data_IF_596660510561
#
_entry.id   IF_596660510561
#
_cell.length_a   1.000
_cell.length_b   1.000
_cell.length_c   1.000
_cell.angle_alpha   90.00
_cell.angle_beta   90.00
_cell.angle_gamma   90.00
#
_symmetry.space_group_name_H-M   'P 1'
#
loop_
_entity.id
_entity.type
_entity.pdbx_description
1 polymer ?
#
# COMPACT_ATOMS: atom_id res chain seq x y z
N UNK A 1 -2.07 16.55 3.60
CA UNK A 1 -1.64 17.24 5.46
C UNK A 1 -2.21 18.87 4.96
N UNK A 2 -2.89 19.32 6.15
CA UNK A 2 -2.89 20.96 6.47
C UNK A 2 -1.35 21.16 7.30
N UNK A 3 -0.39 22.21 6.04
CA UNK A 3 0.98 21.91 6.57
C UNK A 3 0.60 23.31 8.15
N UNK A 4 -0.40 24.04 7.81
CA UNK A 4 -0.51 24.72 8.83
C UNK A 4 -0.47 24.33 10.04
N UNK A 5 -0.98 23.34 10.35
CA UNK A 5 -1.57 23.08 11.76
C UNK A 5 -0.31 21.97 12.41
N UNK A 6 0.65 21.73 11.39
CA UNK A 6 1.74 20.96 11.92
C UNK A 6 2.99 22.03 12.39
N UNK A 7 3.16 23.63 11.37
CA UNK A 7 3.61 24.60 12.19
C UNK A 7 2.83 25.20 13.28
N UNK A 8 1.59 25.31 13.62
CA UNK A 8 1.27 26.09 14.75
C UNK A 8 1.43 25.17 15.90
N UNK A 9 1.21 23.49 15.86
CA UNK A 9 1.79 23.04 17.15
C UNK A 9 2.84 22.96 17.26
N UNK A 10 3.88 23.17 16.88
CA UNK A 10 5.45 23.67 16.75
C UNK A 10 5.29 24.65 17.51
N UNK A 11 4.94 25.92 17.00
CA UNK A 11 5.12 27.45 17.71
C UNK A 11 4.80 27.23 18.40
N UNK A 12 3.61 26.97 18.67
CA UNK A 12 2.63 27.04 20.09
C UNK A 12 2.77 25.32 21.00
N UNK A 13 3.55 25.37 21.88
CA UNK A 13 3.53 23.60 22.44
C UNK A 13 2.85 24.00 24.01
N UNK A 14 2.72 25.23 24.33
CA UNK A 14 1.89 25.42 25.56
C UNK A 14 0.51 25.58 25.38
N UNK A 15 -0.64 25.24 23.54
CA UNK A 15 -1.52 25.37 23.24
C UNK A 15 -2.48 23.99 24.31
N UNK A 16 -2.92 24.15 24.63
CA UNK A 16 -3.96 23.13 25.15
C UNK A 16 -4.94 22.28 24.92
N UNK A 17 -3.92 21.81 22.96
CA UNK A 17 -5.25 21.50 22.04
C UNK A 17 -4.60 19.79 21.81
N UNK A 18 -5.35 19.08 21.88
CA UNK A 18 -5.57 17.46 21.26
C UNK A 18 -5.97 17.28 19.87
N UNK A 19 -5.48 16.35 19.41
CA UNK A 19 -6.15 15.88 18.06
C UNK A 19 -7.48 14.58 18.24
N UNK A 20 -8.15 14.68 17.84
CA UNK A 20 -9.12 13.53 17.32
C UNK A 20 -8.79 12.39 17.29
N UNK A 21 -9.36 11.27 18.07
CA UNK A 21 -8.73 9.98 17.78
C UNK A 21 -9.91 9.17 16.20
N UNK A 22 -11.10 10.09 15.79
CA UNK A 22 -11.65 9.91 14.92
C UNK A 22 -10.95 10.47 13.15
N UNK A 23 -10.72 11.52 13.44
CA UNK A 23 -9.94 12.42 12.37
C UNK A 23 -8.86 13.06 13.01
N UNK A 24 -7.66 13.09 12.50
CA UNK A 24 -6.47 14.13 12.88
C UNK A 24 -6.61 15.19 12.75
N UNK A 25 -7.64 15.85 11.55
CA UNK A 25 -7.56 17.20 11.18
C UNK A 25 -8.02 18.26 12.51
N UNK A 26 -8.74 17.40 12.63
CA UNK A 26 -9.66 18.10 14.19
C UNK A 26 -8.62 18.52 15.04
N UNK A 27 -8.36 19.44 15.87
CA UNK A 27 -7.69 20.12 16.69
C UNK A 27 -8.56 21.31 17.39
N UNK A 28 -8.31 20.34 18.81
CA UNK A 28 -9.63 20.57 19.61
C UNK A 28 -9.10 20.91 20.99
N UNK A 29 -9.52 22.35 21.86
CA UNK A 29 -8.86 22.48 23.49
C UNK A 29 -9.50 21.77 24.36
N UNK A 30 -8.46 21.21 24.94
CA UNK A 30 -8.50 20.18 26.36
C UNK A 30 -9.63 19.80 26.87
N UNK A 31 -10.24 21.05 27.21
CA UNK A 31 -11.77 21.34 27.79
C UNK A 31 -12.76 20.42 27.34
N UNK A 32 -12.93 20.77 25.96
CA UNK A 32 -13.66 20.20 24.68
C UNK A 32 -14.07 18.91 24.58
N UNK A 33 -12.66 18.54 24.34
CA UNK A 33 -11.90 17.38 24.02
C UNK A 33 -12.88 15.95 24.61
N UNK A 34 -13.64 15.93 25.58
CA UNK A 34 -14.31 15.00 26.10
C UNK A 34 -15.92 14.59 25.58
N UNK A 35 -16.36 16.35 25.31
CA UNK A 35 -17.33 16.69 24.57
C UNK A 35 -17.58 16.33 23.19
N UNK A 36 -16.29 16.52 22.90
CA UNK A 36 -15.99 16.69 20.88
C UNK A 36 -16.03 14.74 20.69
N UNK A 37 -15.57 13.89 21.59
CA UNK A 37 -15.04 12.59 21.26
C UNK A 37 -16.85 12.09 21.42
N UNK A 38 -17.65 12.54 21.96
CA UNK A 38 -19.66 12.33 22.24
C UNK A 38 -20.18 12.46 21.08
N UNK A 39 -20.08 14.09 20.38
CA UNK A 39 -20.56 14.44 19.38
C UNK A 39 -19.64 14.54 17.85
N UNK A 40 -18.33 13.93 17.64
CA UNK A 40 -17.47 13.85 16.48
C UNK A 40 -18.37 13.57 15.12
N UNK A 41 -18.55 14.39 13.94
CA UNK A 41 -19.30 13.68 13.02
C UNK A 41 -18.62 12.72 12.57
N UNK A 42 -17.11 12.44 12.45
CA UNK A 42 -16.76 11.33 11.69
C UNK A 42 -16.39 9.95 13.08
N UNK A 43 -17.28 10.06 14.08
CA UNK A 43 -17.72 8.79 14.71
C UNK A 43 -18.05 7.82 14.37
N UNK A 44 -19.16 8.62 13.75
CA UNK A 44 -19.98 7.48 12.40
C UNK A 44 -19.32 6.54 11.41
N UNK A 45 -18.71 6.98 11.03
CA UNK A 45 -17.59 6.12 9.99
C UNK A 45 -17.06 5.22 11.04
N UNK A 46 -16.73 5.36 12.04
CA UNK A 46 -15.86 4.39 13.07
C UNK A 46 -17.04 3.35 13.54
N UNK A 47 -18.13 3.78 13.87
CA UNK A 47 -19.13 3.19 14.39
C UNK A 47 -19.84 2.26 13.59
N UNK A 48 -19.79 2.58 12.19
CA UNK A 48 -20.57 1.71 11.14
C UNK A 48 -19.66 0.52 10.57
N UNK A 49 -18.39 0.51 11.30
CA UNK A 49 -17.47 -0.63 10.80
C UNK A 49 -17.10 -1.69 12.43
N UNK A 50 -17.88 -0.98 13.55
CA UNK A 50 -17.50 -1.83 14.37
C UNK A 50 -18.86 -2.56 15.06
N UNK A 51 -20.15 -1.96 14.62
CA UNK A 51 -21.45 -2.44 14.99
C UNK A 51 -21.96 -3.35 14.39
N UNK A 52 -21.19 -4.49 13.77
CA UNK A 52 -21.50 -5.69 13.16
C UNK A 52 -22.14 -6.43 14.46
N UNK A 53 -23.46 -6.77 14.67
CA UNK A 53 -23.45 -7.91 15.60
C UNK A 53 -23.30 -9.23 14.89
N UNK A 54 -23.38 -10.60 15.42
CA UNK A 54 -23.30 -11.64 14.34
C UNK A 54 -24.52 -12.26 13.54
N UNK A 55 -25.40 -11.44 14.09
CA UNK A 55 -26.65 -11.37 13.03
C UNK A 55 -26.43 -10.92 11.55
N UNK A 56 -25.72 -9.95 11.98
CA UNK A 56 -25.63 -8.64 11.01
C UNK A 56 -24.65 -9.19 9.60
N UNK A 57 -23.69 -10.04 10.51
CA UNK A 57 -22.71 -10.89 9.53
C UNK A 57 -23.19 -11.76 8.97
N UNK A 58 -24.51 -12.79 9.14
CA UNK A 58 -24.94 -13.69 8.82
C UNK A 58 -26.14 -13.39 7.85
N UNK A 59 -26.49 -12.17 7.90
CA UNK A 59 -27.39 -11.88 6.86
C UNK A 59 -26.57 -11.18 5.85
N UNK A 60 -25.28 -10.72 6.24
CA UNK A 60 -24.85 -10.16 4.66
C UNK A 60 -24.06 -11.43 4.11
N UNK A 61 -23.66 -12.50 4.95
CA UNK A 61 -23.43 -13.39 4.04
C UNK A 61 -23.88 -14.57 3.39
N UNK A 62 -25.32 -14.45 4.12
CA UNK A 62 -26.85 -15.01 3.79
C UNK A 62 -26.95 -14.20 2.37
N UNK A 63 -27.09 -12.85 2.06
CA UNK A 63 -27.54 -12.16 0.70
C UNK A 63 -25.99 -12.35 -0.20
N UNK A 64 -24.98 -12.71 0.59
CA UNK A 64 -24.40 -13.05 -1.13
C UNK A 64 -24.07 -14.23 -0.83
N UNK A 65 -24.33 -15.17 -0.52
CA UNK A 65 -24.84 -16.74 -0.75
C UNK A 65 -26.32 -16.61 -1.68
N UNK A 66 -27.07 -16.16 -1.53
CA UNK A 66 -28.08 -15.79 -2.29
C UNK A 66 -27.90 -15.52 -3.43
N UNK A 67 -26.89 -14.40 -3.86
CA UNK A 67 -26.66 -13.80 -5.08
C UNK A 67 -25.27 -14.61 -5.56
N UNK A 68 -25.43 -15.62 -5.08
CA UNK A 68 -24.38 -16.35 -6.40
C UNK A 68 -24.92 -17.40 -7.55
N UNK A 69 -24.53 -16.65 -9.09
CA UNK A 69 -25.06 -17.02 -9.61
C UNK A 69 -24.74 -18.62 -9.87
N UNK A 70 -25.59 -19.20 -9.37
CA UNK A 70 -25.59 -20.81 -9.80
C UNK A 70 -25.07 -20.73 -11.49
N UNK A 71 -23.85 -20.88 -11.76
CA UNK A 71 -23.63 -20.59 -13.19
C UNK A 71 -23.93 -22.42 -13.05
N UNK A 72 -24.44 -22.67 -14.74
CA UNK A 72 -24.73 -23.88 -15.32
C UNK A 72 -22.86 -24.58 -14.68
N UNK A 73 -23.14 -25.75 -14.03
CA UNK A 73 -21.35 -26.53 -14.12
C UNK A 73 -21.02 -26.64 -15.61
N UNK A 74 -20.35 -25.91 -16.16
CA UNK A 74 -19.83 -26.07 -17.59
C UNK A 74 -18.60 -26.78 -17.07
N UNK A 75 -18.32 -27.98 -17.64
CA UNK A 75 -17.48 -29.06 -17.52
C UNK A 75 -15.89 -28.59 -18.13
N UNK A 76 -14.88 -28.02 -17.56
CA UNK A 76 -14.03 -27.26 -16.96
C UNK A 76 -13.38 -27.48 -18.22
N UNK A 77 -12.98 -28.87 -18.31
CA UNK A 77 -12.70 -29.63 -19.83
C UNK A 77 -13.04 -28.85 -21.14
N UNK A 78 -14.32 -28.62 -21.46
CA UNK A 78 -14.77 -28.39 -22.50
C UNK A 78 -15.37 -26.59 -22.55
N UNK A 79 -14.40 -25.73 -21.25
CA UNK A 79 -14.33 -24.35 -21.35
C UNK A 79 -13.29 -24.22 -21.85
N UNK A 80 -11.88 -24.99 -21.51
CA UNK A 80 -10.81 -24.88 -21.18
C UNK A 80 -10.38 -25.16 -22.89
N UNK A 81 -10.90 -26.10 -23.53
CA UNK A 81 -11.33 -26.38 -24.98
C UNK A 81 -11.77 -25.25 -26.14
N UNK A 82 -12.62 -24.32 -25.52
CA UNK A 82 -12.98 -23.70 -26.39
C UNK A 82 -12.22 -21.95 -26.61
N UNK A 83 -11.76 -22.05 -25.01
CA UNK A 83 -11.19 -20.10 -24.98
C UNK A 83 -9.32 -20.61 -24.55
N UNK A 84 -8.87 -22.10 -24.97
CA UNK A 84 -7.17 -22.51 -25.01
C UNK A 84 -6.57 -22.48 -23.72
N UNK A 85 -5.75 -23.43 -23.42
CA UNK A 85 -5.04 -23.96 -22.62
C UNK A 85 -4.19 -22.96 -21.91
N UNK A 86 -4.40 -21.31 -21.70
CA UNK A 86 -3.75 -20.28 -21.40
C UNK A 86 -3.89 -20.13 -19.75
N UNK A 87 -3.86 -21.17 -19.12
CA UNK A 87 -4.13 -20.98 -17.54
C UNK A 87 -2.78 -20.23 -17.28
N UNK A 88 -3.01 -19.25 -16.30
CA UNK A 88 -1.98 -18.38 -15.09
C UNK A 88 -1.49 -18.91 -14.63
N UNK A 89 -1.79 -20.21 -14.57
CA UNK A 89 -1.27 -21.42 -12.93
C UNK A 89 -0.39 -22.03 -13.41
N UNK A 90 -0.19 -22.72 -15.21
CA UNK A 90 0.71 -23.28 -16.03
C UNK A 90 1.80 -22.19 -15.84
N UNK A 91 2.09 -20.99 -16.04
CA UNK A 91 3.19 -20.12 -16.22
C UNK A 91 4.34 -20.88 -15.24
N UNK A 92 4.97 -21.25 -15.97
CA UNK A 92 6.84 -21.93 -15.23
C UNK A 92 7.63 -20.99 -15.75
N UNK A 93 7.39 -19.42 -15.42
CA UNK A 93 8.00 -18.20 -15.66
C UNK A 93 9.25 -18.59 -14.58
N UNK A 94 10.76 -18.44 -15.07
CA UNK A 94 11.50 -17.64 -14.07
C UNK A 94 11.30 -16.30 -13.26
N UNK A 95 11.01 -16.05 -11.81
CA UNK A 95 10.47 -14.49 -11.17
C UNK A 95 11.83 -13.75 -11.79
N UNK A 96 11.12 -12.39 -11.89
CA UNK A 96 12.01 -11.77 -12.26
C UNK A 96 12.84 -10.95 -11.30
N UNK A 97 14.38 -11.04 -11.09
CA UNK A 97 15.32 -10.79 -10.65
C UNK A 97 15.52 -9.54 -10.76
N UNK A 98 15.07 -8.30 -10.02
CA UNK A 98 15.95 -6.90 -10.52
C UNK A 98 17.43 -6.57 -10.50
N UNK A 99 17.69 -7.33 -9.47
CA UNK A 99 19.42 -7.06 -9.35
C UNK A 99 20.24 -7.44 -10.48
N UNK A 100 19.79 -8.46 -11.54
CA UNK A 100 20.61 -9.23 -11.90
C UNK A 100 20.24 -8.00 -13.67
N UNK A 101 18.62 -7.82 -13.79
CA UNK A 101 18.44 -6.42 -14.93
C UNK A 101 18.96 -5.13 -14.64
N UNK A 102 19.04 -4.71 -13.25
CA UNK A 102 19.76 -3.39 -13.00
C UNK A 102 21.72 -3.99 -13.10
N UNK A 103 22.39 -4.95 -13.63
CA UNK A 103 23.05 -5.14 -13.81
C UNK A 103 23.80 -5.45 -15.26
N UNK A 104 22.61 -5.59 -15.56
CA UNK A 104 22.70 -5.94 -17.64
C UNK A 104 22.31 -4.75 -18.18
N UNK A 105 21.16 -3.34 -17.67
CA UNK A 105 21.11 -2.81 -18.40
C UNK A 105 21.82 -0.77 -17.69
N UNK A 106 21.63 0.14 -18.30
CA UNK A 106 22.32 1.58 -18.29
C UNK A 106 21.65 2.04 -17.06
N UNK A 107 20.95 1.45 -16.29
CA UNK A 107 20.49 1.77 -14.91
C UNK A 107 21.58 1.80 -13.26
N UNK A 108 21.33 3.66 -13.21
CA UNK A 108 21.94 4.14 -12.15
C UNK A 108 21.56 3.34 -10.45
N UNK A 109 23.00 2.80 -10.02
CA UNK A 109 23.31 2.52 -8.76
C UNK A 109 23.48 3.11 -7.75
N UNK A 110 23.15 3.16 -6.60
CA UNK A 110 23.49 4.15 -5.47
C UNK A 110 24.38 3.25 -4.38
N UNK A 111 25.79 3.49 -3.67
CA UNK A 111 26.16 2.69 -2.32
C UNK A 111 25.17 3.41 -1.41
N UNK A 112 24.89 2.38 -0.88
CA UNK A 112 24.22 2.83 0.62
C UNK A 112 25.02 1.99 1.75
N UNK A 113 25.02 2.57 2.70
CA UNK A 113 25.56 2.35 4.43
C UNK A 113 27.06 1.52 3.76
N UNK A 114 27.59 2.19 2.91
CA UNK A 114 29.18 1.61 2.65
C UNK A 114 30.21 3.09 3.49
N UNK A 115 31.29 2.45 3.67
CA UNK A 115 32.37 3.85 3.71
C UNK A 115 32.51 4.51 2.89
N UNK A 116 33.47 5.41 3.17
CA UNK A 116 34.33 6.72 1.74
C UNK A 116 34.74 5.74 0.71
N UNK A 117 35.89 4.77 1.37
CA UNK A 117 36.56 4.43 0.43
C UNK A 117 35.81 3.01 -0.44
N UNK A 118 35.11 2.63 0.19
CA UNK A 118 34.30 1.29 -0.77
C UNK A 118 33.09 2.57 -1.85
N UNK A 119 31.94 3.28 -1.16
CA UNK A 119 31.57 4.25 -1.78
C UNK A 119 32.49 5.09 -3.24
N UNK A 120 33.91 5.23 -3.35
CA UNK A 120 34.59 5.59 -3.97
C UNK A 120 34.82 3.93 -5.22
N UNK A 121 35.38 3.30 -4.86
CA UNK A 121 35.23 2.01 -5.42
C UNK A 121 34.20 1.11 -6.30
N UNK A 122 32.86 1.58 -5.83
CA UNK A 122 31.86 1.22 -6.16
C UNK A 122 31.29 2.21 -7.66
N UNK A 123 31.64 3.65 -7.55
CA UNK A 123 31.30 4.12 -8.87
C UNK A 123 32.45 4.28 -10.00
N UNK A 124 33.62 3.77 -8.90
CA UNK A 124 34.68 3.75 -10.10
C UNK A 124 34.28 2.39 -10.78
N UNK A 125 33.97 1.29 -10.36
CA UNK A 125 33.20 0.03 -11.08
C UNK A 125 32.03 -0.04 -11.72
N UNK A 126 31.18 1.20 -11.52
CA UNK A 126 29.96 0.95 -11.78
C UNK A 126 30.08 2.34 -13.28
N UNK A 127 31.15 3.26 -13.04
CA UNK A 127 31.47 4.39 -14.62
C UNK A 127 31.75 3.33 -15.38
N UNK A 128 32.78 2.06 -14.88
CA UNK A 128 33.22 1.37 -16.02
C UNK A 128 32.29 0.69 -16.83
N UNK A 129 31.48 -0.11 -16.40
CA UNK A 129 30.48 -0.80 -16.11
C UNK A 129 29.60 -0.44 -17.60
N UNK A 130 29.31 1.33 -16.92
CA UNK A 130 28.28 1.72 -17.72
C UNK A 130 28.90 2.31 -19.13
N UNK A 131 30.29 2.38 -19.22
CA UNK A 131 31.16 3.02 -20.10
C UNK A 131 31.59 1.40 -21.52
N UNK A 132 31.44 0.53 -20.89
CA UNK A 132 31.26 -1.52 -21.33
C UNK A 132 29.79 -1.16 -21.72
N UNK A 133 28.73 -0.81 -21.28
CA UNK A 133 27.46 -1.84 -22.20
C UNK A 133 27.11 -0.19 -23.18
N UNK A 134 27.71 1.12 -22.91
CA UNK A 134 27.46 2.43 -24.12
C UNK A 134 28.47 1.55 -25.27
N UNK A 135 29.15 0.59 -25.67
CA UNK A 135 30.08 0.17 -26.28
C UNK A 135 29.39 -0.96 -26.78
N UNK A 136 28.72 -1.79 -26.23
CA UNK A 136 27.65 -2.43 -27.00
C UNK A 136 26.37 -2.77 -27.65
N UNK A 137 25.99 -1.06 -27.81
CA UNK A 137 24.89 -0.68 -28.50
C UNK A 137 25.11 0.53 -29.53
#
# INVERSE_FOLDING_TARGET
MQVHLIKCEKQHPKAAVKKCLFNFTHHIRNEDYSEHLRSCPDRRLVDSYSAKTPADVQEQQAAARQSQPTDPYVDEKAMAAAWGEENWDDMDEKPYKPADYCLKNDVIRSARNLTKSEKREFYESESIRRAELKKNF
#
